data_IF_439806470005
#
_entry.id   IF_439806470005
#
_cell.length_a   1.000
_cell.length_b   1.000
_cell.length_c   1.000
_cell.angle_alpha   90.00
_cell.angle_beta   90.00
_cell.angle_gamma   90.00
#
_symmetry.space_group_name_H-M   'P 1'
#
loop_
_entity.id
_entity.type
_entity.pdbx_description
1 polymer ?
#
# COMPACT_ATOMS: atom_id res chain seq x y z
N UNK A 1 2.50 -10.10 -2.28
CA UNK A 1 2.24 -11.30 -2.37
C UNK A 1 3.26 -12.31 -3.30
N UNK A 2 3.66 -13.69 -2.39
CA UNK A 2 4.75 -14.66 -3.66
C UNK A 2 3.42 -15.35 -4.41
N UNK A 3 4.15 -15.08 -5.73
CA UNK A 3 3.26 -16.45 -6.25
C UNK A 3 3.80 -17.72 -5.63
N UNK A 4 3.36 -18.98 -5.89
CA UNK A 4 3.45 -20.14 -4.97
C UNK A 4 3.52 -21.37 -5.97
N UNK A 5 2.18 -21.21 -6.85
CA UNK A 5 1.85 -21.53 -8.29
C UNK A 5 1.55 -21.00 -9.16
N UNK A 6 2.37 -21.37 -10.44
CA UNK A 6 1.54 -20.90 -11.82
C UNK A 6 0.13 -20.18 -11.98
N UNK A 7 -0.03 -18.47 -12.30
CA UNK A 7 -1.12 -18.16 -12.38
C UNK A 7 -1.71 -17.96 -11.16
N UNK A 8 -1.35 -18.58 -9.62
CA UNK A 8 -2.38 -18.35 -8.71
C UNK A 8 -2.58 -17.27 -8.17
N UNK A 9 -1.45 -16.16 -8.43
CA UNK A 9 -1.70 -14.22 -7.41
C UNK A 9 -3.33 -14.18 -8.76
N UNK A 10 -3.23 -14.55 -9.83
CA UNK A 10 -4.30 -14.10 -11.30
C UNK A 10 -5.04 -14.64 -10.87
N UNK A 11 -5.02 -16.50 -10.31
CA UNK A 11 -6.42 -16.60 -10.02
C UNK A 11 -7.56 -16.03 -8.91
N UNK A 12 -6.48 -16.06 -7.78
CA UNK A 12 -6.85 -15.19 -6.48
C UNK A 12 -7.37 -14.14 -6.82
N UNK A 13 -6.86 -13.38 -7.69
CA UNK A 13 -7.18 -11.54 -7.66
C UNK A 13 -8.94 -12.02 -8.67
N UNK A 14 -9.09 -12.40 -9.47
CA UNK A 14 -10.17 -12.80 -9.94
C UNK A 14 -11.24 -12.99 -9.43
N UNK A 15 -10.76 -14.53 -8.11
CA UNK A 15 -12.14 -14.22 -7.02
C UNK A 15 -12.70 -13.45 -6.21
N UNK A 16 -11.36 -12.91 -5.63
CA UNK A 16 -11.76 -11.75 -4.72
C UNK A 16 -12.12 -10.77 -5.53
N UNK A 17 -12.19 -10.01 -6.90
CA UNK A 17 -12.57 -8.99 -6.99
C UNK A 17 -13.96 -9.55 -7.87
N UNK A 18 -14.24 -10.55 -8.30
CA UNK A 18 -15.52 -10.99 -8.82
C UNK A 18 -16.02 -11.54 -7.51
N UNK A 19 -16.04 -11.69 -6.13
CA UNK A 19 -16.73 -11.82 -5.12
C UNK A 19 -17.17 -11.15 -4.29
N UNK A 20 -16.21 -9.46 -4.53
CA UNK A 20 -16.67 -8.78 -3.77
C UNK A 20 -17.69 -7.84 -4.82
N UNK A 21 -17.34 -7.44 -6.35
CA UNK A 21 -18.22 -7.06 -7.40
C UNK A 21 -19.56 -7.38 -6.75
N UNK A 22 -20.13 -9.04 -6.90
CA UNK A 22 -21.14 -9.41 -6.83
C UNK A 22 -22.12 -9.14 -5.40
N UNK A 23 -20.81 -9.57 -4.20
CA UNK A 23 -21.58 -9.03 -2.79
C UNK A 23 -21.84 -7.29 -2.91
N UNK A 24 -21.13 -6.37 -3.64
CA UNK A 24 -21.19 -5.15 -3.28
C UNK A 24 -22.89 -4.53 -4.13
N UNK A 25 -22.71 -4.99 -5.23
CA UNK A 25 -23.86 -5.10 -6.21
C UNK A 25 -25.53 -5.63 -5.81
N UNK A 26 -24.86 -6.93 -4.67
CA UNK A 26 -26.23 -7.08 -4.24
C UNK A 26 -26.61 -6.50 -3.15
N UNK A 27 -25.60 -5.47 -2.01
CA UNK A 27 -25.46 -5.42 -1.52
C UNK A 27 -26.80 -3.68 -1.74
N UNK A 28 -26.34 -3.22 -2.74
CA UNK A 28 -26.61 -1.98 -2.87
C UNK A 28 -27.59 -1.93 -4.63
N UNK A 29 -28.11 -2.89 -4.46
CA UNK A 29 -28.60 -2.82 -5.76
C UNK A 29 -28.24 -2.54 -7.07
N UNK A 30 -27.41 -2.86 -7.17
CA UNK A 30 -26.51 -2.26 -8.54
C UNK A 30 -26.10 -3.12 -9.51
N UNK A 31 -25.63 -2.80 -10.58
CA UNK A 31 -25.34 -3.74 -11.61
C UNK A 31 -24.28 -2.93 -12.39
N UNK A 32 -23.63 -4.47 -12.70
CA UNK A 32 -22.55 -3.82 -13.66
C UNK A 32 -20.66 -4.09 -12.82
N UNK A 33 -19.79 -3.81 -13.49
CA UNK A 33 -18.36 -3.77 -12.97
C UNK A 33 -18.04 -2.55 -11.85
N UNK A 34 -17.87 -3.12 -10.98
CA UNK A 34 -17.41 -2.01 -9.44
C UNK A 34 -15.70 -1.75 -9.87
N UNK A 35 -14.87 -2.62 -10.34
CA UNK A 35 -13.40 -2.47 -10.45
C UNK A 35 -13.00 -1.94 -11.78
N UNK A 36 -12.52 -1.15 -12.19
CA UNK A 36 -11.87 -0.37 -13.88
C UNK A 36 -10.99 -1.54 -14.34
N UNK A 37 -11.27 -2.61 -15.02
CA UNK A 37 -10.29 -3.23 -16.12
C UNK A 37 -10.08 -4.30 -14.73
N UNK A 38 -8.78 -5.20 -15.72
CA UNK A 38 -8.06 -6.25 -15.13
C UNK A 38 -6.89 -5.50 -13.62
N UNK A 39 -6.88 -6.50 -13.01
CA UNK A 39 -5.33 -6.28 -11.96
C UNK A 39 -3.95 -5.88 -12.92
N UNK A 40 -3.21 -5.54 -12.38
CA UNK A 40 -2.04 -5.45 -12.73
C UNK A 40 -0.78 -5.91 -11.64
N UNK A 41 0.00 -6.74 -12.25
CA UNK A 41 1.30 -6.51 -11.49
C UNK A 41 2.73 -6.57 -11.92
N UNK A 42 3.32 -6.44 -11.49
CA UNK A 42 4.95 -5.52 -12.01
C UNK A 42 5.84 -6.40 -11.05
N UNK A 43 7.14 -7.23 -11.01
CA UNK A 43 7.95 -8.04 -10.25
C UNK A 43 8.98 -7.20 -9.69
N UNK A 44 9.15 -6.95 -8.30
CA UNK A 44 9.98 -6.02 -7.65
C UNK A 44 11.27 -6.65 -7.74
N UNK A 45 12.48 -6.43 -8.77
CA UNK A 45 13.09 -6.87 -8.81
C UNK A 45 14.94 -6.57 -7.79
N UNK A 46 14.25 -5.65 -7.51
CA UNK A 46 15.65 -4.53 -6.83
C UNK A 46 14.88 -4.04 -5.53
N UNK A 47 15.85 -4.14 -4.45
CA UNK A 47 15.69 -3.53 -2.74
C UNK A 47 15.21 -2.49 -2.82
N UNK A 48 16.04 -1.39 -3.68
CA UNK A 48 15.94 -0.28 -3.62
C UNK A 48 14.00 0.00 -4.34
N UNK A 49 14.07 -0.60 -5.39
CA UNK A 49 12.43 -0.18 -5.95
C UNK A 49 11.42 -0.94 -5.29
N UNK A 50 11.83 -1.80 -4.17
CA UNK A 50 11.16 -2.50 -2.69
C UNK A 50 10.77 -1.51 -1.81
N UNK A 51 11.73 -1.30 -1.73
CA UNK A 51 11.84 0.14 -0.15
C UNK A 51 11.30 1.44 -1.16
N UNK A 52 11.10 1.53 -2.39
CA UNK A 52 10.37 2.74 -2.80
C UNK A 52 9.13 2.24 -2.48
N UNK A 53 8.31 1.00 -3.47
CA UNK A 53 7.00 0.71 -3.15
C UNK A 53 6.53 0.43 -2.15
N UNK A 54 7.20 0.12 -0.94
CA UNK A 54 6.32 -0.16 0.60
C UNK A 54 6.03 1.34 0.60
N UNK A 55 7.38 2.65 0.89
CA UNK A 55 7.19 3.38 0.94
C UNK A 55 5.71 4.37 0.12
N UNK A 56 5.81 4.14 -1.03
CA UNK A 56 4.97 5.04 -2.23
C UNK A 56 3.33 4.04 -1.54
N UNK A 57 3.28 2.83 -1.03
CA UNK A 57 1.88 2.52 -0.90
C UNK A 57 1.28 3.15 0.51
N UNK A 58 2.42 3.13 1.60
CA UNK A 58 1.83 4.01 2.84
C UNK A 58 2.01 5.79 2.93
N UNK A 59 2.70 6.26 1.98
CA UNK A 59 2.39 7.70 1.39
C UNK A 59 1.52 8.20 0.44
N UNK A 60 0.61 6.98 -0.19
CA UNK A 60 -0.62 7.33 -1.07
C UNK A 60 -1.89 8.08 -0.11
N UNK A 61 -1.92 7.79 0.86
CA UNK A 61 -3.30 7.93 2.04
C UNK A 61 -2.83 10.14 2.27
N UNK A 62 -1.89 10.52 1.72
CA UNK A 62 -1.10 11.63 1.67
C UNK A 62 -1.89 12.66 0.44
N UNK A 63 -2.30 11.58 -0.49
CA UNK A 63 -2.78 12.72 -1.34
C UNK A 63 -4.66 12.91 -0.90
N UNK A 64 -4.53 12.55 0.05
CA UNK A 64 -6.20 13.23 0.82
C UNK A 64 -5.79 14.76 1.27
N UNK A 65 -4.83 15.33 1.71
CA UNK A 65 -4.74 16.16 2.20
C UNK A 65 -3.68 17.09 1.72
N UNK A 66 -3.10 16.61 0.43
CA UNK A 66 -2.20 17.32 -0.32
C UNK A 66 -1.87 16.66 -1.65
N UNK A 67 -2.75 17.02 -2.56
CA UNK A 67 -3.20 16.28 -4.04
C UNK A 67 -2.28 16.11 -4.91
N UNK A 68 -0.91 16.78 -5.11
CA UNK A 68 -0.05 17.53 -5.81
C UNK A 68 1.29 16.72 -5.13
N UNK A 69 1.03 15.88 -4.12
CA UNK A 69 2.56 15.80 -3.30
C UNK A 69 3.62 15.13 -4.19
N UNK A 70 2.95 14.34 -5.11
CA UNK A 70 3.83 13.63 -6.24
C UNK A 70 4.36 14.32 -7.25
N UNK A 71 4.46 15.51 -7.70
CA UNK A 71 5.07 15.96 -8.61
C UNK A 71 5.56 17.20 -8.03
N UNK A 72 5.25 17.92 -6.60
CA UNK A 72 5.41 19.26 -6.40
C UNK A 72 6.27 18.63 -4.70
N UNK A 73 6.42 17.62 -4.53
CA UNK A 73 6.59 17.31 -2.79
C UNK A 73 5.71 17.87 -1.95
N UNK A 74 6.12 17.17 -0.90
CA UNK A 74 4.91 17.35 0.30
C UNK A 74 4.55 18.57 1.01
N UNK A 75 3.50 19.41 0.89
CA UNK A 75 4.06 20.79 1.46
C UNK A 75 4.22 21.19 2.61
N UNK A 76 3.54 20.27 3.52
CA UNK A 76 3.32 20.60 5.03
C UNK A 76 3.84 18.94 5.36
N UNK A 77 5.30 18.85 5.79
CA UNK A 77 5.30 17.37 6.42
C UNK A 77 5.00 17.13 7.52
N UNK A 78 4.78 18.01 8.42
CA UNK A 78 4.28 17.80 9.95
C UNK A 78 2.83 17.04 9.82
N UNK A 79 2.31 18.25 8.86
CA UNK A 79 0.75 17.35 8.51
C UNK A 79 0.95 16.10 7.79
N UNK A 80 1.66 15.77 7.37
CA UNK A 80 1.62 14.75 6.35
C UNK A 80 1.92 13.44 7.30
N UNK A 81 2.84 13.64 8.14
CA UNK A 81 3.16 12.95 9.35
C UNK A 81 1.91 12.45 10.60
N UNK A 82 1.63 13.65 10.36
CA UNK A 82 0.34 13.43 11.84
C UNK A 82 -1.19 12.65 11.21
N UNK A 83 -0.62 13.25 9.90
CA UNK A 83 -2.03 12.19 8.92
C UNK A 83 -1.81 10.88 9.00
N UNK A 84 -0.86 10.32 8.53
CA UNK A 84 -0.89 9.25 8.42
C UNK A 84 -0.56 8.00 9.25
N UNK A 85 -0.69 8.96 11.11
CA UNK A 85 -0.62 8.70 12.21
C UNK A 85 -1.77 8.00 12.78
N UNK A 86 -3.03 8.86 11.93
CA UNK A 86 -4.42 8.94 12.26
C UNK A 86 -5.30 7.84 11.11
N UNK A 87 -4.41 7.32 10.13
CA UNK A 87 -5.33 7.26 8.86
C UNK A 87 -5.02 5.65 8.96
N UNK A 88 -6.23 4.95 8.94
CA UNK A 88 -6.90 3.34 9.77
C UNK A 88 -6.86 2.71 8.25
N UNK A 89 -7.14 3.07 7.54
CA UNK A 89 -7.14 1.84 6.02
C UNK A 89 -5.84 1.57 5.45
N UNK A 90 -4.79 1.56 6.19
CA UNK A 90 -3.03 1.08 5.86
C UNK A 90 -2.96 0.42 6.73
N UNK A 91 -1.60 -0.39 6.34
CA UNK A 91 -1.30 -1.21 7.51
C UNK A 91 0.15 -0.58 7.88
N UNK A 92 0.13 0.89 7.86
CA UNK A 92 1.23 1.70 8.05
C UNK A 92 1.57 1.74 9.93
N UNK A 93 0.16 1.95 10.69
CA UNK A 93 -0.29 1.51 11.63
C UNK A 93 0.58 0.27 12.29
N UNK A 94 0.53 -0.39 11.98
CA UNK A 94 0.83 -2.00 12.22
C UNK A 94 2.44 -2.21 12.13
N UNK A 95 3.16 -1.54 10.64
CA UNK A 95 4.40 -1.87 10.55
C UNK A 95 5.11 -0.33 11.54
N UNK A 96 4.66 0.84 12.08
CA UNK A 96 4.49 1.20 13.18
C UNK A 96 4.20 0.93 14.69
N UNK A 97 4.40 -0.63 15.16
CA UNK A 97 4.04 -1.35 16.43
C UNK A 97 2.34 -0.79 16.49
N UNK A 98 1.51 -0.16 15.84
CA UNK A 98 0.21 -0.04 16.87
C UNK A 98 -0.50 -1.58 16.85
N UNK A 99 -1.11 -2.24 17.65
CA UNK A 99 -2.08 -3.02 18.06
C UNK A 99 -3.50 -2.75 17.50
N UNK A 100 -3.55 -3.65 16.42
CA UNK A 100 -5.03 -3.74 15.88
C UNK A 100 -5.71 -4.81 15.25
N UNK A 101 -6.76 -4.90 15.47
CA UNK A 101 -7.80 -6.36 14.72
C UNK A 101 -7.20 -6.54 13.45
N UNK A 102 -6.94 -5.94 12.55
CA UNK A 102 -6.45 -5.78 11.35
C UNK A 102 -5.37 -6.25 11.10
N UNK A 103 -3.77 -6.36 12.08
CA UNK A 103 -2.63 -7.22 12.02
C UNK A 103 -3.54 -8.78 11.93
N UNK A 104 -3.95 -9.53 12.13
CA UNK A 104 -4.42 -10.71 11.90
C UNK A 104 -4.46 -10.99 10.02
N UNK A 105 -4.47 -10.04 9.34
CA UNK A 105 -4.58 -10.40 8.20
C UNK A 105 -3.59 -10.03 7.22
N UNK A 106 -2.05 -9.64 8.34
CA UNK A 106 -1.24 -8.99 7.99
C UNK A 106 -0.08 -9.79 8.20
N UNK A 107 1.09 -10.21 6.94
CA UNK A 107 1.71 -11.08 6.95
C UNK A 107 3.37 -10.16 6.90
N UNK A 108 3.52 -9.51 8.05
CA UNK A 108 4.91 -8.76 8.11
C UNK A 108 6.23 -9.98 7.56
N UNK A 109 6.49 -10.90 7.64
CA UNK A 109 7.65 -11.76 7.32
C UNK A 109 7.37 -12.01 5.71
N UNK A 110 6.43 -11.64 5.00
CA UNK A 110 6.48 -11.41 4.08
C UNK A 110 7.31 -10.60 3.33
N UNK A 111 7.71 -9.41 3.96
CA UNK A 111 9.03 -8.43 3.58
C UNK A 111 9.84 -8.85 4.20
N UNK A 112 11.15 -8.13 3.29
CA UNK A 112 12.46 -8.23 3.91
C UNK A 112 12.41 -8.07 5.38
N UNK A 113 13.20 -8.29 6.23
CA UNK A 113 13.61 -8.54 7.61
C UNK A 113 14.02 -7.39 8.28
N UNK A 114 14.85 -6.10 7.46
CA UNK A 114 14.83 -4.78 7.39
C UNK A 114 13.86 -3.84 8.02
N UNK A 115 12.36 -4.45 7.12
CA UNK A 115 11.13 -3.74 7.74
C UNK A 115 10.64 -3.84 8.94
N UNK A 116 10.74 -4.88 9.58
CA UNK A 116 10.24 -5.40 10.57
C UNK A 116 11.08 -4.83 11.76
N UNK A 117 12.18 -3.53 11.91
CA UNK A 117 11.74 -2.93 12.71
C UNK A 117 11.39 -1.49 12.68
N UNK A 118 11.21 -1.85 13.70
CA UNK A 118 9.73 -0.05 13.38
C UNK A 118 10.57 0.91 13.18
N UNK A 119 11.58 1.35 13.65
CA UNK A 119 12.74 2.38 13.41
C UNK A 119 13.20 2.39 12.56
N UNK A 120 13.50 1.32 11.66
CA UNK A 120 13.59 1.16 9.85
C UNK A 120 12.70 1.62 9.17
N UNK A 121 11.20 1.21 9.03
CA UNK A 121 10.19 1.46 8.40
C UNK A 121 10.02 2.97 8.48
N UNK A 122 10.34 3.78 9.92
CA UNK A 122 10.00 5.33 9.87
C UNK A 122 11.29 5.65 9.46
N UNK A 123 12.25 5.42 9.56
CA UNK A 123 13.35 5.97 9.36
C UNK A 123 12.87 5.78 7.08
N UNK A 124 12.85 4.62 6.71
CA UNK A 124 12.35 4.24 5.01
C UNK A 124 11.35 5.01 5.03
N UNK A 125 10.54 5.04 5.30
CA UNK A 125 8.91 6.20 4.62
C UNK A 125 8.99 7.33 5.12
N UNK A 126 10.29 7.89 6.13
CA UNK A 126 10.51 9.15 6.06
C UNK A 126 11.77 9.67 5.20
N UNK A 127 12.61 8.93 4.76
CA UNK A 127 13.17 8.86 3.84
C UNK A 127 12.36 9.40 2.62
N UNK A 128 11.49 8.98 2.21
CA UNK A 128 10.51 8.85 0.87
C UNK A 128 9.68 10.16 0.83
N UNK A 129 9.26 10.32 2.13
CA UNK A 129 8.58 11.76 2.41
C UNK A 129 8.94 12.83 2.10
N UNK A 130 10.54 12.90 2.52
CA UNK A 130 11.62 13.67 2.35
C UNK A 130 11.95 13.88 1.02
N UNK A 131 11.82 13.22 0.01
CA UNK A 131 12.40 12.63 -1.00
C UNK A 131 11.34 12.15 -2.32
N UNK A 132 9.80 12.84 -2.41
CA UNK A 132 8.89 12.39 -3.13
C UNK A 132 9.00 12.38 -4.85
N UNK A 133 10.56 13.05 -5.13
CA UNK A 133 10.48 13.36 -6.61
C UNK A 133 11.38 12.47 -7.29
N UNK A 134 12.09 11.53 -6.55
CA UNK A 134 12.79 10.33 -6.63
C UNK A 134 12.29 9.49 -7.03
N UNK A 135 12.18 8.96 -8.33
CA UNK A 135 11.35 7.77 -8.91
C UNK A 135 12.29 6.84 -8.88
N UNK A 136 12.15 5.18 -8.37
CA UNK A 136 13.06 4.39 -9.02
C UNK A 136 12.37 3.92 -10.44
N UNK A 137 12.98 3.40 -10.97
CA UNK A 137 12.63 2.88 -12.14
C UNK A 137 12.64 1.37 -11.83
N UNK A 138 11.30 0.69 -12.57
CA UNK A 138 11.46 -1.36 -12.45
C UNK A 138 12.27 -1.72 -13.13
#
# INVERSE_FOLDING_TARGET
>A
MQEKVENGISNFMQKLTTGYTMYFNKRNNRTGALFQGRFKATHAKDDRYLKYLVSYIHLNPVKIIDSEWKENGIKDKNKASQFLKNYTYSSYLDFCGKKRIEERIINKNSLPEYFNSINNFENTTKFWLDNPIVKVQP
#
